data_IF_936451910551
#
_entry.id   IF_936451910551
#
_cell.length_a   1.000
_cell.length_b   1.000
_cell.length_c   1.000
_cell.angle_alpha   90.00
_cell.angle_beta   90.00
_cell.angle_gamma   90.00
#
_symmetry.space_group_name_H-M   'P 1'
#
loop_
_entity.id
_entity.type
_entity.pdbx_description
1 polymer ?
#
# COMPACT_ATOMS: atom_id res chain seq x y z
N UNK A 1 18.42 7.76 -2.58
CA UNK A 1 16.51 7.58 -2.12
C UNK A 1 16.66 7.35 -0.71
N UNK A 2 16.07 8.15 -0.26
CA UNK A 2 15.47 8.21 1.39
C UNK A 2 14.18 7.27 1.39
N UNK A 3 14.51 6.06 2.44
CA UNK A 3 13.58 5.31 2.37
C UNK A 3 12.84 5.39 3.56
N UNK A 4 11.55 4.88 3.77
CA UNK A 4 10.44 4.83 4.79
C UNK A 4 9.68 3.74 5.34
N UNK A 5 10.14 3.37 7.18
CA UNK A 5 9.38 1.92 7.08
C UNK A 5 8.35 2.31 7.71
N UNK A 6 6.95 1.59 7.42
CA UNK A 6 5.60 1.32 7.44
C UNK A 6 5.01 -0.10 8.63
N UNK A 7 4.80 0.45 9.36
CA UNK A 7 4.37 -1.25 10.31
C UNK A 7 2.80 -1.04 10.33
N UNK A 8 2.14 -2.00 9.97
CA UNK A 8 0.56 -2.02 10.68
C UNK A 8 0.10 -3.48 11.03
N UNK A 9 -0.71 -3.38 12.22
CA UNK A 9 -1.64 -4.55 12.57
C UNK A 9 -2.84 -5.00 11.50
N UNK A 10 -2.50 -5.62 10.80
CA UNK A 10 -4.42 -6.59 10.06
C UNK A 10 -4.74 -7.47 10.80
N UNK A 11 -6.19 -7.65 11.08
CA UNK A 11 -7.01 -8.04 11.74
C UNK A 11 -7.90 -9.22 10.87
N UNK A 12 -7.70 -8.93 9.65
CA UNK A 12 -8.56 -9.66 8.29
C UNK A 12 -8.09 -9.80 6.77
N UNK A 13 -8.18 -11.13 6.93
CA UNK A 13 -7.41 -11.55 5.71
C UNK A 13 -7.78 -10.83 4.13
N UNK A 14 -7.11 -10.95 3.51
CA UNK A 14 -7.35 -10.68 2.07
C UNK A 14 -6.10 -10.03 1.13
N UNK A 15 -6.67 -9.61 0.08
CA UNK A 15 -5.91 -8.32 -0.62
C UNK A 15 -6.20 -7.28 -0.57
N UNK A 16 -5.05 -6.46 0.36
CA UNK A 16 -4.90 -5.28 0.45
C UNK A 16 -4.48 -3.92 -0.23
N UNK A 17 -5.44 -3.19 -0.93
CA UNK A 17 -4.63 -2.36 -1.51
C UNK A 17 -3.93 -1.07 -0.79
N UNK A 18 -2.46 -1.16 -1.58
CA UNK A 18 -1.77 0.07 -1.22
C UNK A 18 -0.73 1.01 -1.95
N UNK A 19 -1.42 2.07 -1.66
CA UNK A 19 -1.12 3.54 -2.19
C UNK A 19 -0.89 4.83 -1.30
N UNK A 20 -0.27 5.46 -2.02
CA UNK A 20 0.20 6.70 -1.19
C UNK A 20 -1.56 7.61 -1.32
N UNK A 21 -1.49 8.96 -0.70
CA UNK A 21 -2.61 9.73 -0.09
C UNK A 21 -3.29 10.47 -1.93
N UNK A 22 -1.93 11.00 -2.74
CA UNK A 22 -2.31 11.42 -3.96
C UNK A 22 -2.47 10.94 -5.08
N UNK A 23 -3.81 10.70 -5.66
CA UNK A 23 -4.36 9.99 -6.55
C UNK A 23 -3.64 10.73 -7.85
N UNK A 24 -3.28 11.15 -8.28
CA UNK A 24 -2.65 11.32 -9.36
C UNK A 24 -1.19 10.55 -9.45
N UNK A 25 -0.70 10.03 -8.33
CA UNK A 25 0.29 8.86 -8.46
C UNK A 25 -0.30 7.55 -8.74
N UNK A 26 -1.68 7.20 -8.20
CA UNK A 26 -2.74 6.33 -8.20
C UNK A 26 -2.14 6.34 -10.11
N UNK A 27 -3.22 7.49 -10.42
CA UNK A 27 -3.40 7.52 -12.00
C UNK A 27 -1.86 7.50 -12.75
N UNK A 28 -0.92 7.37 -12.27
CA UNK A 28 0.39 6.83 -12.65
C UNK A 28 0.75 5.45 -12.54
N UNK A 29 0.02 4.99 -11.98
CA UNK A 29 0.62 3.15 -11.69
C UNK A 29 1.14 2.91 -10.48
N UNK A 30 1.52 4.15 -9.37
CA UNK A 30 2.00 3.86 -8.17
C UNK A 30 1.57 3.29 -6.98
N UNK A 31 0.77 1.90 -7.14
CA UNK A 31 -0.12 1.19 -6.53
C UNK A 31 0.56 -0.19 -5.90
N UNK A 32 0.53 -0.97 -5.16
CA UNK A 32 1.03 -2.52 -4.94
C UNK A 32 -0.27 -3.27 -4.03
N UNK A 33 -0.24 -4.42 -4.18
CA UNK A 33 -0.86 -5.23 -3.34
C UNK A 33 -0.10 -5.54 -2.24
N UNK A 34 -0.72 -5.80 -0.95
CA UNK A 34 -0.60 -6.41 0.46
C UNK A 34 -1.33 -8.02 0.64
N UNK A 35 -0.93 -9.25 0.75
CA UNK A 35 -1.43 -9.98 0.37
C UNK A 35 -1.53 -10.98 1.91
N UNK A 36 -2.87 -10.70 2.84
CA UNK A 36 -2.78 -11.05 4.14
C UNK A 36 -3.36 -12.58 4.16
N UNK A 37 -2.51 -14.01 3.83
CA UNK A 37 -3.58 -15.06 4.08
C UNK A 37 -3.08 -16.09 5.69
#
# INVERSE_FOLDING_TARGET
>A
MQGMDVEFIADNRGKWFHHCHNLYHLAAGMANTVVYT
#
